data_IF_633576817913
#
_entry.id   IF_633576817913
#
_cell.length_a   1.000
_cell.length_b   1.000
_cell.length_c   1.000
_cell.angle_alpha   90.00
_cell.angle_beta   90.00
_cell.angle_gamma   90.00
#
_symmetry.space_group_name_H-M   'P 1'
#
loop_
_entity.id
_entity.type
_entity.pdbx_description
1 polymer ?
#
# COMPACT_ATOMS: atom_id res chain seq x y z
N UNK A 1 14.43 -24.97 -2.47
CA UNK A 1 13.75 -23.75 -2.68
C UNK A 1 15.04 -22.76 -2.07
N UNK A 2 15.41 -21.36 -2.34
CA UNK A 2 15.93 -20.47 -1.52
C UNK A 2 14.50 -20.25 -0.08
N UNK A 3 14.97 -20.50 1.03
CA UNK A 3 14.53 -19.41 2.03
C UNK A 3 14.41 -18.62 2.13
N UNK A 4 12.76 -18.17 1.72
CA UNK A 4 12.49 -16.44 1.77
C UNK A 4 13.18 -15.87 3.53
N UNK A 5 14.13 -15.28 3.60
CA UNK A 5 14.52 -15.05 5.07
C UNK A 5 14.11 -13.72 5.47
N UNK A 6 13.97 -13.25 6.43
CA UNK A 6 14.04 -11.97 6.53
C UNK A 6 14.87 -10.80 6.50
N UNK A 7 16.08 -11.07 6.32
CA UNK A 7 17.21 -10.15 5.97
C UNK A 7 17.40 -9.88 4.66
N UNK A 8 16.16 -11.01 3.84
CA UNK A 8 16.61 -10.83 2.42
C UNK A 8 15.30 -9.55 1.87
N UNK A 9 13.99 -9.60 2.69
CA UNK A 9 13.49 -8.40 2.49
C UNK A 9 14.09 -6.99 3.30
N UNK A 10 14.26 -7.29 4.31
CA UNK A 10 14.71 -6.00 5.18
C UNK A 10 16.26 -5.12 4.07
N UNK A 11 17.16 -6.58 3.20
CA UNK A 11 17.62 -5.69 2.58
C UNK A 11 17.55 -4.85 1.53
N UNK A 12 16.30 -5.62 0.53
CA UNK A 12 15.18 -5.26 -1.05
C UNK A 12 14.78 -3.83 -0.12
N UNK A 13 14.09 -3.59 1.16
CA UNK A 13 13.33 -2.41 1.90
C UNK A 13 14.48 -0.97 1.83
N UNK A 14 15.48 -1.92 2.83
CA UNK A 14 16.99 -0.60 2.87
C UNK A 14 17.41 -0.29 1.73
N UNK A 15 17.39 -1.18 0.47
CA UNK A 15 18.38 -0.71 -0.78
C UNK A 15 17.49 0.42 -1.57
N UNK A 16 16.21 0.23 -1.24
CA UNK A 16 14.84 0.94 -1.89
C UNK A 16 15.18 2.24 -1.59
N UNK A 17 15.32 2.03 0.05
CA UNK A 17 15.13 3.20 0.90
C UNK A 17 16.15 4.50 0.45
N UNK A 18 17.65 3.67 0.86
CA UNK A 18 18.89 4.71 0.47
C UNK A 18 18.57 5.14 -0.63
N UNK A 19 18.73 4.22 -1.87
CA UNK A 19 18.63 5.08 -3.25
C UNK A 19 17.65 6.10 -3.65
N UNK A 20 16.44 6.12 -2.80
CA UNK A 20 15.35 7.09 -3.48
C UNK A 20 15.36 8.03 -2.48
N UNK A 21 16.50 8.07 -1.08
CA UNK A 21 16.64 9.24 -0.79
C UNK A 21 15.45 9.29 -0.10
N UNK A 22 14.59 8.25 0.61
CA UNK A 22 13.22 8.33 1.04
C UNK A 22 13.44 8.65 2.63
N UNK A 23 12.47 9.86 2.75
CA UNK A 23 12.48 9.80 4.30
C UNK A 23 12.02 8.67 5.29
N UNK A 24 12.61 7.67 6.05
CA UNK A 24 11.43 7.15 6.23
C UNK A 24 10.07 7.12 7.02
N UNK A 25 10.12 8.26 7.68
CA UNK A 25 9.03 9.30 8.15
C UNK A 25 9.58 10.83 8.48
N UNK A 26 8.88 11.54 7.31
CA UNK A 26 8.60 13.06 7.63
C UNK A 26 7.98 13.54 9.15
N UNK A 27 7.11 12.73 9.50
CA UNK A 27 6.50 13.07 10.66
C UNK A 27 7.15 12.87 12.31
N UNK A 28 7.80 11.69 12.19
CA UNK A 28 8.24 10.58 13.22
C UNK A 28 9.01 11.11 14.17
N UNK A 29 8.66 12.37 15.60
CA UNK A 29 9.48 12.57 16.32
C UNK A 29 10.33 11.20 17.09
N UNK A 30 10.30 10.29 16.41
CA UNK A 30 10.95 9.12 17.17
C UNK A 30 11.87 7.69 16.23
N UNK A 31 12.89 7.12 16.64
CA UNK A 31 13.14 6.15 15.70
C UNK A 31 12.09 5.41 14.86
N UNK A 32 12.04 5.79 13.68
CA UNK A 32 11.66 4.89 12.97
C UNK A 32 12.09 3.39 12.85
N UNK A 33 11.06 2.67 13.35
CA UNK A 33 11.39 1.12 13.17
C UNK A 33 11.69 0.78 11.68
N UNK A 34 12.62 0.36 11.01
CA UNK A 34 12.04 -0.41 9.45
C UNK A 34 10.97 -1.67 9.95
N UNK A 35 10.04 -1.42 8.62
CA UNK A 35 9.63 -3.23 9.30
C UNK A 35 10.01 -4.53 9.46
N UNK A 36 9.96 -4.47 11.17
CA UNK A 36 10.91 -5.55 11.15
C UNK A 36 10.34 -7.10 11.58
N UNK A 37 10.95 -7.93 11.14
CA UNK A 37 10.32 -8.82 11.74
C UNK A 37 10.32 -8.87 12.45
N UNK A 38 11.08 -8.70 13.48
CA UNK A 38 10.80 -9.01 14.90
C UNK A 38 9.27 -8.45 14.91
N UNK A 39 8.69 -6.91 14.66
CA UNK A 39 7.70 -6.57 15.38
C UNK A 39 6.42 -7.28 14.60
N UNK A 40 6.85 -8.50 13.43
CA UNK A 40 5.74 -9.33 12.59
C UNK A 40 5.55 -10.10 13.14
N UNK A 41 6.61 -11.01 13.91
CA UNK A 41 6.75 -11.95 15.14
C UNK A 41 6.10 -12.23 16.56
N UNK A 42 5.94 -10.50 16.59
CA UNK A 42 5.55 -10.06 18.06
C UNK A 42 4.26 -9.42 17.74
N UNK A 43 3.57 -9.29 16.44
CA UNK A 43 2.08 -9.51 15.98
C UNK A 43 1.68 -10.80 16.21
N UNK A 44 2.29 -11.67 15.72
CA UNK A 44 2.33 -13.24 15.77
C UNK A 44 2.35 -14.17 16.64
N UNK A 45 3.05 -13.52 17.53
CA UNK A 45 3.26 -14.09 19.31
C UNK A 45 2.37 -12.97 20.23
N UNK A 46 1.54 -12.58 19.76
CA UNK A 46 0.40 -12.06 20.16
C UNK A 46 -0.80 -12.12 19.84
N UNK A 47 -0.49 -13.46 19.63
CA UNK A 47 -1.73 -14.43 18.97
C UNK A 47 -2.87 -14.33 18.76
N UNK A 48 -2.59 -13.70 17.20
CA UNK A 48 -3.43 -13.70 15.90
C UNK A 48 -4.15 -14.66 15.79
N UNK A 49 -4.17 -15.62 16.11
CA UNK A 49 -4.71 -17.25 16.30
C UNK A 49 -5.87 -17.13 17.64
N UNK A 50 -5.76 -16.43 18.38
CA UNK A 50 -7.07 -16.26 19.48
C UNK A 50 -7.10 -14.83 20.49
N UNK A 51 -8.00 -14.02 19.58
CA UNK A 51 -8.51 -12.77 20.02
C UNK A 51 -9.02 -13.14 21.26
N UNK A 52 -8.23 -12.11 22.08
CA UNK A 52 -8.55 -11.71 24.03
C UNK A 52 -7.40 -11.20 24.57
N UNK A 53 -6.82 -10.17 24.00
CA UNK A 53 -5.69 -9.22 24.35
C UNK A 53 -6.38 -7.82 25.19
N UNK A 54 -6.19 -7.89 26.20
CA UNK A 54 -6.58 -6.20 26.97
C UNK A 54 -5.56 -5.06 26.64
N UNK A 55 -5.72 -4.75 25.07
CA UNK A 55 -4.86 -3.24 24.49
C UNK A 55 -5.29 -2.50 25.21
N UNK A 56 -4.45 -1.19 25.43
CA UNK A 56 -4.47 0.13 25.80
C UNK A 56 -5.32 0.51 25.10
N UNK A 57 -6.67 1.07 25.69
CA UNK A 57 -8.31 0.95 25.41
C UNK A 57 -8.16 1.29 23.65
N UNK A 58 -8.74 0.61 23.53
CA UNK A 58 -9.56 0.31 22.14
C UNK A 58 -9.63 1.05 21.29
N UNK A 59 -8.90 2.22 20.26
CA UNK A 59 -9.31 3.80 20.35
C UNK A 59 -10.56 3.92 19.98
N UNK A 60 -11.18 5.17 20.40
CA UNK A 60 -12.99 4.92 20.20
C UNK A 60 -12.91 5.22 18.60
N UNK A 61 -13.97 4.60 18.48
CA UNK A 61 -14.81 4.20 16.68
C UNK A 61 -14.00 5.08 15.55
N UNK A 62 -14.12 6.55 15.84
CA UNK A 62 -13.51 7.84 14.84
C UNK A 62 -12.22 7.47 14.54
N UNK A 63 -11.40 7.66 16.03
CA UNK A 63 -10.15 6.95 15.41
C UNK A 63 -9.90 5.81 14.79
N UNK A 64 -10.15 4.71 14.64
CA UNK A 64 -9.83 3.87 14.30
C UNK A 64 -10.46 3.77 12.53
N UNK A 65 -11.19 4.69 12.38
CA UNK A 65 -11.70 4.55 10.90
C UNK A 65 -10.68 5.70 9.79
N UNK A 66 -10.10 5.89 10.49
CA UNK A 66 -8.40 6.87 9.97
C UNK A 66 -7.36 5.46 9.61
N UNK A 67 -7.40 4.61 9.93
CA UNK A 67 -6.78 3.72 10.17
C UNK A 67 -7.07 2.63 8.29
N UNK A 68 -8.57 2.76 7.86
CA UNK A 68 -9.06 1.70 7.40
C UNK A 68 -8.67 2.04 5.86
N UNK A 69 -8.15 1.47 4.93
CA UNK A 69 -8.73 1.49 3.86
C UNK A 69 -9.57 0.54 3.21
N UNK A 70 -10.62 1.46 2.59
CA UNK A 70 -12.71 0.82 2.17
C UNK A 70 -12.16 0.59 1.13
N UNK A 71 -12.15 -0.83 0.96
CA UNK A 71 -11.64 -1.20 -0.68
C UNK A 71 -12.74 -2.13 -1.52
N UNK A 72 -12.78 -1.81 -2.54
CA UNK A 72 -13.41 -2.52 -3.59
C UNK A 72 -12.71 -2.96 -4.96
N UNK A 73 -11.86 -4.03 -5.46
CA UNK A 73 -11.36 -4.77 -6.28
C UNK A 73 -11.88 -5.73 -6.98
N UNK A 74 -13.25 -5.93 -7.10
CA UNK A 74 -14.00 -6.81 -7.83
C UNK A 74 -13.90 -6.42 -9.15
N UNK A 75 -13.62 -7.21 -9.95
CA UNK A 75 -13.74 -6.92 -11.14
C UNK A 75 -14.72 -6.96 -11.99
N UNK A 76 -15.81 -6.89 -11.42
CA UNK A 76 -17.55 -6.50 -11.39
C UNK A 76 -17.48 -5.63 -11.42
N UNK A 77 -16.89 -4.61 -10.55
CA UNK A 77 -17.37 -3.40 -9.96
C UNK A 77 -17.86 -2.37 -10.67
N UNK A 78 -18.87 -1.95 -10.58
CA UNK A 78 -19.60 -1.22 -11.34
C UNK A 78 -19.33 0.65 -10.73
N UNK A 79 -19.79 1.04 -11.56
CA UNK A 79 -19.55 2.79 -11.45
C UNK A 79 -20.54 3.29 -10.39
N UNK A 80 -21.45 2.57 -10.27
CA UNK A 80 -22.80 2.80 -8.97
C UNK A 80 -22.19 2.38 -7.62
N UNK A 81 -20.97 1.28 -7.62
CA UNK A 81 -20.61 0.73 -6.60
C UNK A 81 -19.66 1.48 -5.90
N UNK A 82 -18.89 1.98 -6.95
CA UNK A 82 -17.57 2.59 -6.78
C UNK A 82 -18.29 3.99 -6.13
N UNK A 83 -19.21 4.77 -6.74
CA UNK A 83 -19.50 6.17 -6.03
C UNK A 83 -20.18 5.84 -4.67
N UNK A 84 -20.79 4.66 -4.53
CA UNK A 84 -21.32 4.14 -3.29
C UNK A 84 -20.13 3.95 -2.23
N UNK A 85 -18.90 3.36 -2.85
CA UNK A 85 -18.02 3.08 -1.67
C UNK A 85 -17.21 4.59 -1.05
N UNK A 86 -16.91 5.50 -1.87
CA UNK A 86 -16.54 6.70 -1.76
C UNK A 86 -17.23 7.80 -1.29
N UNK A 87 -18.60 7.62 -1.41
CA UNK A 87 -19.72 8.19 -0.56
C UNK A 87 -19.37 7.71 1.13
N UNK A 88 -19.57 6.44 0.95
CA UNK A 88 -19.41 5.80 2.74
C UNK A 88 -18.01 6.37 3.23
N UNK A 89 -17.22 6.20 2.28
CA UNK A 89 -15.42 6.61 3.16
C UNK A 89 -15.57 8.28 3.47
N UNK A 90 -16.14 9.06 2.29
CA UNK A 90 -16.32 10.81 2.87
C UNK A 90 -16.95 10.64 4.71
N UNK A 91 -18.43 9.96 4.04
CA UNK A 91 -19.18 9.90 5.48
C UNK A 91 -18.45 9.31 6.91
N UNK A 92 -17.63 8.35 6.61
CA UNK A 92 -17.03 7.78 7.94
C UNK A 92 -15.50 8.35 8.04
N UNK A 93 -15.30 9.31 7.32
CA UNK A 93 -13.90 9.77 7.51
C UNK A 93 -13.14 8.60 7.01
N UNK A 94 -12.65 7.67 7.06
CA UNK A 94 -11.67 6.70 6.69
C UNK A 94 -10.45 7.70 5.72
N UNK A 95 -9.66 6.91 6.08
CA UNK A 95 -7.93 6.78 5.34
C UNK A 95 -7.48 7.22 3.90
N UNK A 96 -8.59 5.91 3.15
CA UNK A 96 -8.56 5.50 1.32
C UNK A 96 -9.47 5.04 1.14
N UNK A 97 -10.16 4.96 0.21
CA UNK A 97 -10.82 4.35 -0.65
C UNK A 97 -10.09 3.55 -1.55
N UNK A 98 -9.32 2.26 -1.91
CA UNK A 98 -8.44 1.37 -2.78
C UNK A 98 -9.65 0.87 -3.75
N UNK A 99 -9.48 1.20 -4.76
CA UNK A 99 -10.29 0.49 -6.15
C UNK A 99 -8.90 0.10 -6.81
N UNK A 100 -9.59 -0.34 -8.20
CA UNK A 100 -8.89 -0.91 -9.49
C UNK A 100 -8.70 0.13 -10.49
N UNK A 101 -7.96 0.63 -10.70
CA UNK A 101 -6.84 1.69 -11.46
C UNK A 101 -7.93 2.52 -12.73
N UNK A 102 -9.12 1.26 -13.30
CA UNK A 102 -9.94 2.02 -14.18
C UNK A 102 -10.68 3.06 -13.86
N UNK A 103 -10.93 3.07 -12.08
CA UNK A 103 -11.80 3.84 -11.58
C UNK A 103 -11.51 5.36 -10.82
N UNK A 104 -9.83 5.68 -10.48
CA UNK A 104 -9.33 6.03 -9.96
C UNK A 104 -9.75 7.75 -10.08
N UNK A 105 -10.06 7.79 -11.69
CA UNK A 105 -10.15 9.47 -12.09
C UNK A 105 -11.67 9.82 -11.35
N UNK A 106 -12.53 8.54 -11.46
CA UNK A 106 -13.58 8.89 -10.83
C UNK A 106 -13.76 9.43 -9.70
N UNK A 107 -13.08 8.61 -8.58
CA UNK A 107 -13.42 8.60 -7.50
C UNK A 107 -12.14 9.96 -6.94
N UNK A 108 -11.56 10.22 -7.73
CA UNK A 108 -11.07 11.94 -7.00
C UNK A 108 -11.86 13.01 -7.43
N UNK A 109 -12.54 12.89 -8.09
CA UNK A 109 -14.31 13.81 -8.56
C UNK A 109 -14.57 13.56 -7.06
N UNK A 110 -15.14 12.40 -7.02
CA UNK A 110 -16.24 12.26 -5.75
C UNK A 110 -15.74 12.93 -4.49
N UNK A 111 -14.67 12.69 -4.47
CA UNK A 111 -13.52 12.34 -3.16
C UNK A 111 -13.26 14.10 -3.03
N UNK A 112 -13.32 14.64 -4.27
CA UNK A 112 -12.33 15.95 -3.90
C UNK A 112 -13.36 16.54 -2.89
N UNK A 113 -12.07 17.47 -2.25
CA UNK A 113 -12.12 18.14 -0.54
C UNK A 113 -12.78 17.91 0.54
N UNK A 114 -12.61 16.17 0.61
CA UNK A 114 -12.35 15.47 1.66
C UNK A 114 -11.31 15.15 1.71
N UNK A 115 -10.84 14.55 3.60
CA UNK A 115 -9.91 14.48 3.63
C UNK A 115 -9.39 12.77 3.01
N UNK A 116 -10.46 12.24 2.11
CA UNK A 116 -9.96 10.89 2.29
C UNK A 116 -9.17 10.53 1.04
N UNK A 117 -8.20 10.10 1.12
CA UNK A 117 -7.10 10.05 -0.17
C UNK A 117 -7.40 8.74 -1.17
N UNK A 118 -7.15 8.73 -2.46
CA UNK A 118 -7.53 7.62 -3.57
C UNK A 118 -6.22 6.71 -3.30
N UNK A 119 -6.84 5.59 -3.19
CA UNK A 119 -5.70 4.76 -3.61
C UNK A 119 -6.06 3.70 -4.65
N UNK A 120 -4.84 3.18 -5.27
CA UNK A 120 -5.13 2.08 -5.94
C UNK A 120 -4.19 1.35 -6.31
N UNK A 121 -4.57 0.07 -6.52
CA UNK A 121 -3.19 -1.34 -7.39
C UNK A 121 -2.53 -1.22 -8.56
N UNK A 122 -1.67 -1.90 -8.31
CA UNK A 122 -0.31 -1.93 -9.78
C UNK A 122 0.05 -3.22 -9.34
N UNK A 123 0.11 -4.12 -10.86
CA UNK A 123 0.17 -5.03 -10.85
C UNK A 123 -0.26 -6.35 -10.29
N UNK A 124 -1.80 -5.89 -10.07
CA UNK A 124 -2.57 -6.77 -9.09
C UNK A 124 -3.19 -7.51 -10.37
N UNK A 125 -3.40 -8.72 -9.47
CA UNK A 125 -3.18 -9.35 -7.77
C UNK A 125 -1.99 -9.86 -8.32
N UNK A 126 -1.25 -10.03 -9.13
CA UNK A 126 -0.33 -11.61 -9.57
C UNK A 126 1.32 -10.93 -9.52
N UNK A 127 1.40 -9.72 -9.53
CA UNK A 127 2.84 -9.22 -9.51
C UNK A 127 4.12 -9.64 -10.75
N UNK A 128 2.84 -10.26 -11.09
CA UNK A 128 4.21 -11.17 -12.11
C UNK A 128 4.04 -10.52 -13.70
N UNK A 129 4.62 -9.16 -13.99
CA UNK A 129 4.49 -8.36 -14.91
C UNK A 129 5.85 -7.29 -14.97
N UNK A 130 6.25 -6.65 -15.77
CA UNK A 130 7.50 -5.80 -16.11
C UNK A 130 7.45 -4.89 -15.10
N UNK A 131 8.57 -4.46 -14.78
CA UNK A 131 8.80 -3.37 -13.79
C UNK A 131 8.43 -2.04 -14.39
N UNK A 132 8.85 -2.26 -16.41
CA UNK A 132 8.46 -0.95 -16.83
C UNK A 132 6.91 -0.88 -16.84
N UNK A 133 6.42 -1.89 -17.26
CA UNK A 133 4.53 -1.70 -17.17
C UNK A 133 4.32 -1.44 -15.99
N UNK A 134 4.51 -2.33 -14.67
CA UNK A 134 4.22 -1.37 -13.49
C UNK A 134 4.38 0.50 -13.01
N UNK A 135 5.24 1.03 -13.84
CA UNK A 135 6.06 2.27 -13.93
C UNK A 135 4.58 2.44 -14.71
N UNK A 136 4.66 3.00 -15.97
CA UNK A 136 4.18 3.11 -16.78
C UNK A 136 2.26 3.04 -15.91
N UNK A 137 1.75 2.60 -15.40
CA UNK A 137 0.52 1.95 -14.58
C UNK A 137 0.58 3.20 -13.34
N UNK A 138 1.56 3.03 -12.89
CA UNK A 138 2.03 4.20 -12.23
C UNK A 138 2.18 5.43 -12.57
N UNK A 139 2.59 5.67 -13.16
CA UNK A 139 2.35 7.35 -14.13
C UNK A 139 1.19 7.52 -14.09
N UNK A 140 0.56 6.29 -14.87
CA UNK A 140 -0.74 6.88 -15.31
C UNK A 140 -1.89 7.38 -14.69
N UNK A 141 -1.96 6.30 -13.09
CA UNK A 141 -2.89 6.95 -12.17
C UNK A 141 -2.83 7.45 -11.27
N UNK A 142 -1.56 8.30 -11.25
CA UNK A 142 -0.96 8.96 -10.39
C UNK A 142 -1.62 10.52 -11.38
N UNK A 143 -1.79 10.91 -12.85
CA UNK A 143 -1.51 12.23 -13.45
C UNK A 143 -3.08 11.52 -13.25
N UNK A 144 -4.28 10.51 -13.19
CA UNK A 144 -5.40 10.70 -12.94
C UNK A 144 -5.77 10.79 -11.82
N UNK A 145 -5.22 11.23 -10.02
CA UNK A 145 -5.36 11.62 -9.07
C UNK A 145 -5.01 10.53 -8.23
N UNK A 146 -4.36 9.43 -8.63
CA UNK A 146 -4.07 8.59 -7.04
C UNK A 146 -3.23 9.49 -6.15
N UNK A 147 -3.59 9.06 -4.93
CA UNK A 147 -2.30 9.65 -4.30
C UNK A 147 -1.77 8.25 -3.30
N UNK A 148 -2.29 7.63 -3.34
CA UNK A 148 -1.67 6.17 -2.81
C UNK A 148 -1.59 4.83 -3.99
N UNK A 149 -0.64 4.29 -3.50
CA UNK A 149 -0.57 2.90 -4.66
C UNK A 149 0.01 1.94 -4.09
N UNK A 150 -0.23 0.83 -4.17
CA UNK A 150 -0.41 -0.65 -3.57
C UNK A 150 -0.13 -1.69 -4.55
N UNK A 151 1.42 -1.75 -4.78
CA UNK A 151 1.90 -2.79 -5.97
C UNK A 151 1.78 -4.02 -5.02
N UNK A 152 2.05 -5.22 -5.85
CA UNK A 152 2.57 -6.53 -5.89
C UNK A 152 3.77 -7.07 -6.48
N UNK A 153 4.50 -7.32 -5.32
CA UNK A 153 6.08 -7.82 -5.80
C UNK A 153 5.73 -9.15 -6.72
N UNK A 154 6.79 -9.10 -7.66
CA UNK A 154 7.14 -9.94 -8.25
C UNK A 154 7.69 -11.30 -7.27
N UNK A 155 6.58 -12.20 -7.05
CA UNK A 155 6.48 -12.95 -6.18
C UNK A 155 7.59 -14.51 -6.74
N UNK A 156 7.55 -14.21 -8.10
CA UNK A 156 8.54 -15.64 -8.86
C UNK A 156 9.97 -15.69 -8.61
N UNK A 157 10.23 -14.17 -8.96
CA UNK A 157 11.60 -13.88 -8.63
C UNK A 157 12.11 -13.91 -7.14
N UNK A 158 11.21 -13.41 -6.33
CA UNK A 158 11.44 -13.79 -4.97
C UNK A 158 12.05 -14.95 -4.38
N UNK A 159 10.97 -15.91 -4.65
CA UNK A 159 11.16 -17.41 -4.46
C UNK A 159 12.37 -18.12 -5.31
N UNK A 160 12.73 -17.58 -6.31
CA UNK A 160 14.38 -17.79 -7.19
C UNK A 160 15.37 -17.05 -6.69
N UNK A 161 15.36 -17.13 -5.38
CA UNK A 161 16.52 -15.62 -5.41
C UNK A 161 17.43 -14.92 -5.45
N UNK A 162 16.28 -14.21 -6.50
CA UNK A 162 16.76 -12.77 -7.44
C UNK A 162 16.10 -11.54 -7.15
N UNK A 163 16.60 -10.79 -5.43
CA UNK A 163 16.61 -9.97 -5.02
C UNK A 163 16.73 -8.73 -5.67
N UNK A 164 17.34 -8.80 -6.76
CA UNK A 164 17.66 -7.37 -7.61
C UNK A 164 17.04 -6.96 -8.39
N UNK A 165 16.33 -8.32 -8.80
CA UNK A 165 14.75 -8.45 -10.06
C UNK A 165 13.44 -7.15 -8.90
N UNK A 166 13.22 -7.56 -7.82
CA UNK A 166 12.11 -7.42 -6.72
C UNK A 166 12.96 -6.25 -6.42
N UNK A 167 13.66 -5.73 -5.91
CA UNK A 167 14.44 -4.16 -5.70
C UNK A 167 14.53 -3.30 -6.91
N UNK A 168 15.02 -3.85 -8.04
CA UNK A 168 14.25 -2.74 -9.42
C UNK A 168 12.90 -2.24 -9.50
N UNK A 169 11.97 -4.23 -9.34
CA UNK A 169 10.38 -3.80 -9.73
C UNK A 169 10.02 -2.50 -8.41
N UNK A 170 10.67 -2.70 -7.22
CA UNK A 170 9.45 -1.81 -6.51
C UNK A 170 10.30 -0.15 -6.61
N UNK A 171 11.50 -0.06 -7.04
CA UNK A 171 11.93 1.22 -7.14
C UNK A 171 11.31 1.53 -8.09
N UNK A 172 11.66 0.87 -9.28
CA UNK A 172 10.67 1.73 -10.55
C UNK A 172 9.24 2.07 -10.30
N UNK A 173 8.42 1.34 -9.49
CA UNK A 173 7.69 2.46 -9.08
C UNK A 173 7.33 3.49 -8.25
N UNK A 174 8.22 3.05 -6.96
CA UNK A 174 8.70 4.08 -6.26
C UNK A 174 9.01 5.42 -7.01
N UNK A 175 10.03 5.22 -7.96
CA UNK A 175 9.86 6.63 -8.64
C UNK A 175 9.39 7.07 -9.96
N UNK A 176 8.10 6.40 -9.95
CA UNK A 176 7.03 6.35 -11.27
C UNK A 176 6.26 7.54 -10.37
N UNK A 177 6.02 7.15 -9.04
CA UNK A 177 4.66 7.60 -8.30
C UNK A 177 5.55 8.70 -7.65
N UNK A 178 6.67 9.00 -7.91
CA UNK A 178 6.92 10.76 -7.41
C UNK A 178 6.98 11.23 -6.13
N UNK A 179 7.37 12.03 -5.56
CA UNK A 179 6.67 13.02 -4.26
C UNK A 179 6.08 14.13 -4.58
N UNK A 180 4.88 13.65 -4.42
CA UNK A 180 3.61 14.63 -4.62
C UNK A 180 3.19 14.84 -2.90
N UNK A 181 3.69 16.06 -2.36
CA UNK A 181 3.46 16.43 -0.91
C UNK A 181 1.93 16.91 -1.15
#
# INVERSE_FOLDING_TARGET
MSEITPEIIDHIISQVISEMNLDPCPHCQGEVRPFSYDAANDLVSFGASRIGAVAPSCPPKYEMARWIDHTLLKPDATFEQIEKICLEARENSFASVCINPTWVSDAYKILRGSPVKVCTVIGFPLGATLPEVKAAETRQVIDRGAQEVDMVINIGALKSGMPDVVEHDIRSVVRAAGRRT
#
